data_IF_193426308774
#
_entry.id   IF_193426308774
#
_cell.length_a   1.000
_cell.length_b   1.000
_cell.length_c   1.000
_cell.angle_alpha   90.00
_cell.angle_beta   90.00
_cell.angle_gamma   90.00
#
_symmetry.space_group_name_H-M   'P 1'
#
loop_
_entity.id
_entity.type
_entity.pdbx_description
1 polymer ?
#
# COMPACT_ATOMS: atom_id res chain seq x y z
N UNK A 1 -22.44 -8.81 3.98
CA UNK A 1 -20.82 -8.72 3.35
C UNK A 1 -19.48 -7.70 4.15
N UNK A 2 -18.70 -8.31 4.16
CA UNK A 2 -17.47 -7.40 5.05
C UNK A 2 -16.40 -6.58 3.84
N UNK A 3 -17.06 -5.58 3.89
CA UNK A 3 -16.41 -4.18 3.27
C UNK A 3 -15.08 -4.11 3.56
N UNK A 4 -14.12 -4.69 2.44
CA UNK A 4 -12.27 -4.87 2.61
C UNK A 4 -11.73 -3.63 1.65
N UNK A 5 -11.20 -2.69 2.13
CA UNK A 5 -10.21 -1.67 1.05
C UNK A 5 -9.40 -2.42 0.52
N UNK A 6 -8.60 -2.00 -0.60
CA UNK A 6 -7.59 -2.64 -0.84
C UNK A 6 -6.99 -1.40 -1.19
N UNK A 7 -5.82 -1.19 -0.59
CA UNK A 7 -5.03 -0.24 -0.23
C UNK A 7 -3.25 -0.91 -0.73
N UNK A 8 -3.30 -0.78 -2.15
CA UNK A 8 -1.99 -1.49 -3.27
C UNK A 8 -1.20 -0.11 -3.02
N UNK A 9 1.04 -0.60 -2.74
CA UNK A 9 1.39 0.59 -2.90
C UNK A 9 2.52 -0.44 -2.89
N UNK A 10 3.75 -0.12 -2.85
CA UNK A 10 5.17 -0.72 -2.65
C UNK A 10 5.70 -0.78 -1.31
N UNK A 11 5.20 0.11 -0.82
CA UNK A 11 5.54 -0.08 0.83
C UNK A 11 7.16 -0.01 1.20
N UNK A 12 7.69 0.85 0.53
CA UNK A 12 9.42 0.90 0.27
C UNK A 12 10.08 1.51 1.00
N UNK A 13 10.23 2.10 2.19
CA UNK A 13 9.57 1.02 3.13
C UNK A 13 7.97 1.74 4.02
N UNK A 14 7.30 1.00 4.08
CA UNK A 14 6.03 1.11 4.83
C UNK A 14 6.29 2.48 6.13
N UNK A 15 5.23 3.47 5.69
CA UNK A 15 5.49 4.32 7.23
C UNK A 15 4.23 4.56 7.97
N UNK A 16 4.42 5.26 9.13
CA UNK A 16 3.20 6.42 9.69
C UNK A 16 2.14 6.94 8.42
N UNK A 17 2.83 7.70 7.82
CA UNK A 17 1.92 8.04 6.61
C UNK A 17 0.70 6.66 6.17
N UNK A 18 1.31 5.81 5.46
CA UNK A 18 0.45 4.51 5.32
C UNK A 18 -0.59 4.44 6.28
N UNK A 19 -0.29 4.24 7.55
CA UNK A 19 -1.26 3.72 8.57
C UNK A 19 -2.41 5.02 9.10
N UNK A 20 -1.81 5.97 9.29
CA UNK A 20 -2.47 6.94 9.55
C UNK A 20 -3.27 6.83 8.08
N UNK A 21 -3.56 6.75 6.86
CA UNK A 21 -4.18 7.11 6.02
C UNK A 21 -5.01 5.65 6.01
N UNK A 22 -4.26 4.70 6.12
CA UNK A 22 -5.53 3.55 5.90
C UNK A 22 -6.04 3.42 7.22
N UNK A 23 -6.13 4.11 8.66
CA UNK A 23 -7.24 3.97 9.73
C UNK A 23 -8.06 5.54 9.26
N UNK A 24 -7.86 6.66 8.42
CA UNK A 24 -8.68 7.31 8.11
C UNK A 24 -9.60 6.87 7.01
N UNK A 25 -9.04 6.02 5.92
CA UNK A 25 -9.95 5.91 5.19
C UNK A 25 -11.16 4.43 5.37
N UNK A 26 -10.69 3.70 6.52
CA UNK A 26 -11.32 2.88 7.36
C UNK A 26 -12.10 3.20 7.77
N UNK A 27 -12.88 4.57 8.41
CA UNK A 27 -13.54 5.20 9.17
C UNK A 27 -14.11 5.96 7.90
N UNK A 28 -13.44 6.85 7.07
CA UNK A 28 -14.21 7.45 6.60
C UNK A 28 -15.38 6.83 4.97
N UNK A 29 -14.94 5.61 4.96
CA UNK A 29 -15.67 4.63 3.75
C UNK A 29 -15.95 3.63 4.44
N UNK A 30 -16.48 3.54 5.47
CA UNK A 30 -17.48 2.87 6.55
C UNK A 30 -16.77 0.86 5.98
N UNK A 31 -15.22 1.20 6.28
CA UNK A 31 -14.69 -0.56 5.88
C UNK A 31 -14.31 -1.57 7.11
N UNK A 32 -14.62 -2.48 6.77
CA UNK A 32 -14.67 -3.40 7.97
C UNK A 32 -13.10 -3.86 8.51
N UNK A 33 -12.31 -3.44 6.78
CA UNK A 33 -10.74 -3.85 6.86
C UNK A 33 -10.44 -3.00 5.97
N UNK A 34 -8.88 -3.22 5.97
CA UNK A 34 -7.89 -2.97 4.88
C UNK A 34 -6.91 -3.45 4.81
N UNK A 35 -6.83 -4.09 3.71
CA UNK A 35 -5.65 -4.78 3.68
C UNK A 35 -4.51 -4.10 2.51
N UNK A 36 -3.19 -3.72 3.21
CA UNK A 36 -2.61 -3.08 2.80
C UNK A 36 -1.37 -4.07 1.66
N UNK A 37 -2.00 -4.00 0.42
CA UNK A 37 -1.76 -4.80 -0.77
C UNK A 37 -0.06 -4.37 -0.99
N UNK A 38 0.99 -5.76 -1.06
CA UNK A 38 1.91 -4.78 -1.17
C UNK A 38 2.82 -5.53 -2.46
N UNK A 39 2.61 -4.51 -3.60
CA UNK A 39 3.06 -5.28 -4.74
C UNK A 39 4.59 -5.71 -5.18
N UNK A 40 4.14 -6.83 -5.54
CA UNK A 40 6.03 -7.41 -6.33
C UNK A 40 6.21 -6.81 -7.58
N UNK A 41 7.52 -6.81 -7.09
CA UNK A 41 8.70 -6.38 -8.23
C UNK A 41 8.11 -6.35 -9.59
N UNK A 42 7.73 -5.69 -10.35
CA UNK A 42 7.75 -5.51 -11.56
C UNK A 42 8.70 -5.78 -12.30
N UNK A 43 9.06 -7.35 -13.05
CA UNK A 43 10.15 -7.56 -13.98
C UNK A 43 10.48 -6.87 -14.92
N UNK A 44 9.35 -5.99 -15.66
CA UNK A 44 10.06 -5.23 -16.65
C UNK A 44 10.56 -3.43 -16.46
N UNK A 45 10.18 -3.27 -15.16
CA UNK A 45 10.77 -1.88 -14.26
C UNK A 45 11.25 -2.60 -12.96
N UNK A 46 12.30 -2.97 -12.88
CA UNK A 46 13.16 -2.58 -11.78
C UNK A 46 13.97 -1.15 -11.47
N UNK A 47 14.22 -1.31 -10.08
CA UNK A 47 14.57 -0.11 -9.64
C UNK A 47 15.37 -0.46 -8.72
N UNK A 48 16.64 0.15 -8.39
CA UNK A 48 17.79 -0.19 -7.75
C UNK A 48 17.04 0.09 -6.03
N UNK A 49 16.43 1.03 -5.71
CA UNK A 49 16.06 1.38 -4.20
C UNK A 49 14.95 0.30 -3.76
N UNK A 50 14.28 0.02 -4.49
CA UNK A 50 13.06 -1.59 -4.36
C UNK A 50 13.73 -2.90 -4.08
N UNK A 51 13.24 -2.63 -2.23
CA UNK A 51 13.82 -4.15 -1.85
C UNK A 51 13.22 -5.05 -1.94
N UNK A 52 13.65 -6.73 -1.91
CA UNK A 52 12.98 -7.70 -2.41
C UNK A 52 11.63 -7.85 -2.02
N UNK A 53 10.72 -8.37 -2.44
CA UNK A 53 9.22 -8.80 -2.05
C UNK A 53 9.15 -9.06 -0.35
N UNK A 54 9.87 -9.79 -0.15
CA UNK A 54 9.95 -10.64 1.19
C UNK A 54 10.40 -9.91 2.21
N UNK A 55 11.21 -8.82 1.86
CA UNK A 55 11.56 -8.26 2.71
C UNK A 55 10.42 -6.71 3.52
N UNK A 56 9.91 -6.24 2.56
CA UNK A 56 8.79 -5.43 1.86
C UNK A 56 7.85 -5.78 3.38
N UNK A 57 7.53 -6.98 2.18
CA UNK A 57 6.00 -7.60 2.89
C UNK A 57 6.57 -7.85 4.74
N UNK A 58 7.71 -8.28 5.15
CA UNK A 58 8.06 -8.72 6.59
C UNK A 58 8.13 -7.00 7.38
N UNK A 59 8.31 -6.13 7.03
CA UNK A 59 8.38 -4.57 7.06
C UNK A 59 6.90 -4.39 7.48
N UNK A 60 5.70 -4.53 6.25
CA UNK A 60 4.74 -4.62 6.46
C UNK A 60 3.52 -5.11 7.51
N UNK A 61 3.87 -6.49 7.39
CA UNK A 61 3.67 -7.25 8.40
C UNK A 61 3.68 -6.74 10.26
N UNK A 62 5.47 -6.31 10.52
CA UNK A 62 5.41 -5.78 11.55
C UNK A 62 4.72 -4.37 11.81
N UNK A 63 4.58 -3.84 11.22
CA UNK A 63 4.05 -2.63 11.41
C UNK A 63 3.10 -2.15 11.54
N UNK A 64 1.89 -3.12 11.22
CA UNK A 64 0.40 -3.50 11.13
C UNK A 64 -0.35 -4.28 12.77
N UNK A 65 1.01 -4.81 13.24
CA UNK A 65 0.71 -5.82 14.19
C UNK A 65 0.06 -5.42 15.41
N UNK A 66 -0.33 -4.56 15.31
CA UNK A 66 -1.48 -4.16 16.84
C UNK A 66 -2.27 -3.76 16.21
N UNK A 67 -2.52 -3.16 14.69
CA UNK A 67 -3.47 -2.35 14.24
C UNK A 67 -4.97 -2.85 13.72
N UNK A 68 -5.78 -2.68 14.47
CA UNK A 68 -7.34 -3.33 14.58
C UNK A 68 -7.86 -2.74 13.03
N UNK A 69 -7.84 -4.07 12.19
CA UNK A 69 -8.81 -4.45 10.88
C UNK A 69 -8.19 -3.51 10.14
N UNK A 70 -6.50 -3.67 10.22
CA UNK A 70 -5.67 -3.22 9.30
C UNK A 70 -4.51 -4.79 8.97
N UNK A 71 -4.31 -5.01 7.63
CA UNK A 71 -3.54 -5.98 7.29
C UNK A 71 -2.34 -5.99 6.58
N UNK A 72 -1.42 -6.41 6.45
CA UNK A 72 -0.82 -6.58 5.06
C UNK A 72 -0.71 -7.86 4.42
N UNK A 73 -0.92 -7.76 3.20
CA UNK A 73 -1.58 -8.74 2.52
C UNK A 73 -0.57 -9.44 0.97
N UNK A 74 0.22 -10.26 0.61
CA UNK A 74 1.37 -11.03 0.14
C UNK A 74 0.23 -11.03 -1.09
N UNK A 75 -1.30 -11.20 -1.40
CA UNK A 75 -2.33 -11.76 -2.81
C UNK A 75 -0.92 -11.62 -4.01
N UNK A 76 -1.10 -10.54 -4.32
CA UNK A 76 -0.38 -10.07 -5.66
C UNK A 76 0.73 -10.95 -5.94
N UNK A 77 1.61 -11.05 -4.79
CA UNK A 77 3.44 -11.80 -5.09
C UNK A 77 2.91 -13.19 -5.46
N UNK A 78 1.31 -13.85 -5.70
CA UNK A 78 1.14 -15.31 -5.72
C UNK A 78 0.31 -15.16 -7.06
N UNK A 79 0.48 -14.12 -7.62
CA UNK A 79 0.06 -13.60 -8.96
C UNK A 79 0.56 -13.75 -10.27
N UNK A 80 0.28 -13.67 -11.24
CA UNK A 80 1.24 -13.86 -12.39
C UNK A 80 1.57 -11.83 -12.13
N UNK A 81 2.76 -12.08 -13.07
CA UNK A 81 3.59 -10.48 -13.01
C UNK A 81 3.83 -10.51 -14.77
N UNK A 82 3.50 -8.86 -14.97
CA UNK A 82 3.10 -7.68 -14.02
C UNK A 82 1.62 -7.65 -13.41
N UNK A 83 1.76 -7.50 -12.00
CA UNK A 83 0.41 -7.10 -11.68
C UNK A 83 -0.43 -6.25 -12.27
N UNK A 84 -1.95 -6.35 -12.37
CA UNK A 84 -3.08 -5.68 -12.97
C UNK A 84 -3.66 -5.79 -11.66
N UNK A 85 -4.43 -4.37 -11.24
CA UNK A 85 -5.86 -4.25 -10.48
C UNK A 85 -6.53 -4.83 -10.68
N UNK A 86 -7.74 -5.11 -12.15
CA UNK A 86 -8.18 -5.32 -12.22
C UNK A 86 -7.97 -7.24 -12.24
N UNK A 87 -7.29 -7.98 -12.58
CA UNK A 87 -6.94 -9.04 -12.04
C UNK A 87 -6.65 -9.48 -10.72
N UNK A 88 -6.39 -8.91 -10.23
CA UNK A 88 -6.23 -8.88 -8.51
C UNK A 88 -7.77 -8.62 -7.70
N UNK A 89 -8.26 -8.08 -8.10
CA UNK A 89 -9.49 -7.63 -7.75
C UNK A 89 -10.82 -9.21 -7.98
N UNK A 90 -10.24 -9.32 -9.61
CA UNK A 90 -11.32 -10.47 -9.75
C UNK A 90 -10.72 -11.75 -9.09
N UNK A 91 -9.78 -12.03 -8.51
CA UNK A 91 -8.60 -13.48 -7.98
C UNK A 91 -9.46 -12.65 -6.61
N UNK A 92 -9.47 -12.00 -6.11
CA UNK A 92 -9.73 -12.08 -4.84
C UNK A 92 -11.56 -11.85 -4.70
N UNK A 93 -11.81 -11.62 -5.54
CA UNK A 93 -13.44 -11.83 -5.76
C UNK A 93 -14.18 -12.86 -5.60
N UNK A 94 -13.21 -13.63 -6.27
CA UNK A 94 -13.94 -15.06 -6.61
C UNK A 94 -13.27 -16.26 -5.32
N UNK A 95 -11.71 -15.76 -4.80
CA UNK A 95 -11.46 -16.40 -3.54
C UNK A 95 -12.19 -16.52 -2.34
N UNK A 96 -12.74 -15.20 -1.79
CA UNK A 96 -13.75 -14.51 -1.23
C UNK A 96 -14.93 -14.04 -1.19
N UNK A 97 -15.71 -14.65 -1.67
CA UNK A 97 -16.83 -14.47 -2.01
C UNK A 97 -18.01 -13.72 -0.63
N UNK A 98 -17.39 -13.52 0.46
CA UNK A 98 -18.20 -13.01 1.48
C UNK A 98 -17.22 -11.38 1.66
N UNK A 99 -16.57 -10.62 0.92
CA UNK A 99 -16.68 -9.88 0.85
C UNK A 99 -16.36 -8.83 0.12
N UNK A 100 -17.04 -8.01 0.26
CA UNK A 100 -17.09 -6.82 -1.46
C UNK A 100 -15.71 -6.08 -0.56
N UNK A 101 -14.74 -5.98 -2.19
CA UNK A 101 -13.77 -5.28 -2.19
C UNK A 101 -13.62 -3.84 -2.86
N UNK A 102 -13.17 -2.51 -1.96
CA UNK A 102 -13.25 -1.35 -2.23
C UNK A 102 -11.78 -1.42 -2.70
N UNK A 103 -11.64 -0.22 -3.73
CA UNK A 103 -10.48 0.18 -3.98
C UNK A 103 -9.93 1.50 -3.67
N UNK A 104 -8.67 1.38 -2.86
CA UNK A 104 -8.46 2.87 -2.67
C UNK A 104 -7.10 2.77 -3.17
N UNK A 105 -7.25 4.39 -3.86
CA UNK A 105 -6.26 5.10 -4.92
C UNK A 105 -5.51 6.18 -4.76
N UNK A 106 -4.34 6.38 -5.28
CA UNK A 106 -3.89 8.22 -4.73
C UNK A 106 -4.87 9.24 -5.48
N UNK A 107 -5.17 10.17 -5.42
CA UNK A 107 -5.40 10.89 -6.83
C UNK A 107 -4.20 11.49 -7.78
N UNK A 108 -3.35 11.31 -7.52
CA UNK A 108 -2.35 11.16 -8.85
C UNK A 108 -2.64 9.97 -9.72
N UNK A 109 -2.82 8.71 -9.12
CA UNK A 109 -3.11 7.37 -10.10
C UNK A 109 -4.22 7.90 -10.43
N UNK A 110 -5.26 8.48 -9.64
CA UNK A 110 -6.75 8.66 -10.52
C UNK A 110 -6.99 9.30 -11.65
N UNK A 111 -6.15 10.40 -12.10
CA UNK A 111 -6.18 11.13 -13.03
C UNK A 111 -5.38 9.96 -13.69
N UNK A 112 -4.81 9.03 -13.89
CA UNK A 112 -3.89 8.59 -14.96
C UNK A 112 -4.96 6.91 -14.95
N UNK A 113 -6.22 7.00 -14.21
CA UNK A 113 -6.72 5.77 -13.94
C UNK A 113 -7.62 5.36 -15.09
N UNK A 114 -7.61 5.98 -16.50
CA UNK A 114 -8.31 5.70 -18.01
C UNK A 114 -7.87 4.77 -18.49
N UNK A 115 -5.74 5.20 -18.06
CA UNK A 115 -4.94 3.91 -18.88
C UNK A 115 -4.99 2.82 -18.22
N UNK A 116 -5.34 2.34 -17.17
CA UNK A 116 -5.35 1.21 -16.64
C UNK A 116 -6.67 -0.30 -17.38
N UNK A 117 -5.37 -1.37 -17.31
CA UNK A 117 -5.91 -2.51 -17.67
C UNK A 117 -6.89 -2.77 -17.39
N UNK A 118 -8.46 -2.86 -18.06
CA UNK A 118 -9.65 -2.65 -17.97
C UNK A 118 -10.38 -1.92 -16.80
N UNK A 119 -10.10 -0.35 -16.92
CA UNK A 119 -10.00 0.66 -15.95
C UNK A 119 -12.10 1.11 -15.86
N UNK A 120 -12.59 0.80 -17.52
CA UNK A 120 -13.93 0.77 -17.35
C UNK A 120 -14.80 -0.89 -16.71
N UNK A 121 -13.85 -1.49 -16.91
CA UNK A 121 -14.56 -2.71 -15.69
C UNK A 121 -14.64 -2.98 -14.17
N UNK A 122 -12.96 -2.12 -13.92
CA UNK A 122 -13.03 -1.78 -12.57
C UNK A 122 -14.38 -0.76 -12.30
N UNK A 123 -14.73 0.34 -12.69
CA UNK A 123 -15.39 1.46 -12.14
C UNK A 123 -16.78 1.00 -12.17
N UNK A 124 -17.00 0.16 -12.91
CA UNK A 124 -18.54 -0.89 -13.34
C UNK A 124 -18.90 -1.46 -11.79
N UNK A 125 -17.79 -2.35 -11.61
CA UNK A 125 -17.65 -3.52 -10.55
C UNK A 125 -17.06 -3.56 -9.33
N UNK A 126 -16.43 -2.22 -8.67
CA UNK A 126 -16.11 -2.09 -7.51
C UNK A 126 -16.18 -0.63 -7.16
N UNK A 127 -16.55 -0.54 -5.88
CA UNK A 127 -16.05 1.18 -5.89
C UNK A 127 -15.06 1.46 -5.37
N UNK A 128 -14.83 2.66 -5.56
CA UNK A 128 -13.24 3.36 -5.81
C UNK A 128 -13.47 4.65 -4.98
N UNK A 129 -12.22 4.29 -3.73
CA UNK A 129 -12.41 5.68 -2.93
C UNK A 129 -10.90 6.18 -3.39
N UNK A 130 -11.06 8.02 -3.25
CA UNK A 130 -9.94 8.43 -4.01
C UNK A 130 -8.89 9.28 -2.57
N UNK A 131 -8.32 9.05 -2.43
CA UNK A 131 -6.98 10.32 -1.36
C UNK A 131 -5.98 10.87 -1.98
N UNK A 132 -6.29 11.87 -1.69
CA UNK A 132 -5.04 13.24 -1.74
C UNK A 132 -3.53 12.69 -1.72
N UNK A 133 -2.99 12.88 -2.32
CA UNK A 133 -1.56 13.02 -2.11
C UNK A 133 -0.96 14.59 -2.65
N UNK A 134 -1.97 15.66 -2.58
CA UNK A 134 -1.39 16.76 -2.66
C UNK A 134 -1.09 17.92 -1.79
N UNK A 135 0.01 18.57 -1.85
CA UNK A 135 0.30 19.24 -0.52
C UNK A 135 -0.76 20.27 -0.43
N UNK A 136 -1.27 20.46 0.76
CA UNK A 136 -2.26 21.57 1.28
C UNK A 136 -3.62 21.33 1.00
N UNK A 137 -3.91 20.21 0.29
CA UNK A 137 -5.15 19.53 0.15
C UNK A 137 -5.87 18.90 1.70
N UNK A 138 -7.06 19.18 2.14
CA UNK A 138 -7.20 18.14 3.26
C UNK A 138 -6.82 16.88 3.21
N UNK A 139 -6.45 16.13 4.23
CA UNK A 139 -6.17 14.80 5.07
C UNK A 139 -4.62 14.81 3.85
N UNK A 140 -4.34 15.53 3.22
CA UNK A 140 -2.82 15.30 3.30
C UNK A 140 -1.63 14.96 4.15
N UNK A 141 -0.86 14.07 4.02
CA UNK A 141 -0.04 13.28 5.03
C UNK A 141 1.44 13.43 4.50
N UNK A 142 2.29 14.27 5.43
CA UNK A 142 3.58 14.72 4.45
C UNK A 142 4.71 14.03 5.21
N UNK A 143 4.71 12.41 4.28
CA UNK A 143 5.51 11.75 4.60
C UNK A 143 5.78 10.64 3.29
N UNK A 144 6.96 10.43 3.08
CA UNK A 144 6.85 9.58 2.17
C UNK A 144 8.16 8.91 2.17
N UNK A 145 7.63 7.38 1.67
CA UNK A 145 8.81 6.65 1.43
C UNK A 145 10.34 6.82 0.61
N UNK A 146 10.14 8.24 -0.26
CA UNK A 146 11.34 8.74 -1.04
C UNK A 146 12.28 9.43 0.29
N UNK A 147 11.71 10.31 0.84
CA UNK A 147 12.26 11.03 1.78
C UNK A 147 12.96 10.17 3.12
N UNK A 148 12.24 8.85 3.38
CA UNK A 148 12.62 7.72 4.40
C UNK A 148 13.64 7.35 3.51
N UNK A 149 14.25 7.01 2.67
CA UNK A 149 15.15 6.39 2.05
C UNK A 149 16.30 7.14 2.08
N UNK A 150 16.03 8.61 1.63
CA UNK A 150 17.16 9.93 1.33
C UNK A 150 17.55 9.99 3.10
N UNK A 151 17.01 9.69 3.87
CA UNK A 151 17.21 10.35 5.18
C UNK A 151 18.50 9.04 5.71
N UNK A 152 18.04 8.20 5.18
CA UNK A 152 19.00 6.56 5.65
C UNK A 152 20.24 6.68 5.18
N UNK A 153 20.37 7.05 3.76
CA UNK A 153 21.62 6.88 3.01
C UNK A 153 22.12 8.34 3.79
N UNK A 154 21.66 9.24 4.18
CA UNK A 154 22.42 10.33 4.28
C UNK A 154 22.81 10.37 6.06
N UNK A 155 22.64 9.35 6.87
CA UNK A 155 22.64 9.06 8.12
C UNK A 155 21.71 9.96 9.19
N UNK A 156 20.57 10.41 8.09
CA UNK A 156 20.03 11.52 9.06
C UNK A 156 18.57 10.60 10.33
N UNK A 157 17.76 11.23 10.99
CA UNK A 157 16.76 11.35 12.19
C UNK A 157 15.72 10.36 11.06
N UNK A 158 15.51 9.57 10.93
CA UNK A 158 14.04 9.15 10.40
C UNK A 158 12.75 7.83 11.00
N UNK A 159 13.32 7.51 11.87
CA UNK A 159 12.95 6.75 13.06
C UNK A 159 11.37 7.03 13.82
N UNK A 160 11.37 8.69 13.62
CA UNK A 160 9.83 9.09 13.93
C UNK A 160 9.28 9.27 12.76
N UNK A 161 9.19 8.61 11.62
CA UNK A 161 8.36 8.15 10.43
C UNK A 161 7.94 7.08 10.54
N UNK A 162 8.61 6.03 10.70
CA UNK A 162 8.09 5.07 10.72
C UNK A 162 8.24 4.30 12.29
N UNK A 163 6.91 2.54 12.22
CA UNK A 163 6.76 2.26 13.49
C UNK A 163 8.08 2.09 13.99
N UNK A 164 8.10 1.66 15.61
CA UNK A 164 9.06 1.18 15.85
C UNK A 164 10.06 0.05 15.35
N UNK A 165 8.93 -0.77 14.71
CA UNK A 165 9.48 -2.58 14.61
C UNK A 165 10.16 -2.70 13.13
N UNK A 166 9.77 -1.39 12.55
CA UNK A 166 10.27 -0.91 10.68
C UNK A 166 11.48 -0.46 11.14
N UNK A 167 11.61 0.74 12.36
CA UNK A 167 12.97 1.47 12.40
C UNK A 167 14.15 0.24 12.63
N UNK A 168 13.76 -0.73 13.65
CA UNK A 168 14.90 -1.68 14.01
C UNK A 168 15.16 -3.01 13.03
N UNK A 169 14.45 -3.22 12.03
CA UNK A 169 14.41 -4.12 11.44
C UNK A 169 15.78 -3.24 10.35
N UNK A 170 14.82 -2.16 9.64
CA UNK A 170 15.71 -1.23 8.79
C UNK A 170 17.34 -1.52 9.10
N UNK A 171 17.29 -1.17 10.65
CA UNK A 171 18.94 -0.73 11.22
C UNK A 171 19.51 -2.05 11.36
N UNK A 172 18.89 -3.29 11.35
CA UNK A 172 19.32 -5.04 12.12
C UNK A 172 19.98 -5.06 10.55
N UNK A 173 19.40 -4.89 9.50
CA UNK A 173 19.47 -5.44 8.27
C UNK A 173 20.44 -4.35 7.48
N UNK A 174 20.56 -3.22 7.59
CA UNK A 174 21.26 -2.08 6.53
C UNK A 174 20.20 -2.08 5.61
N UNK A 175 19.35 -1.96 5.50
CA UNK A 175 18.43 -1.52 4.19
C UNK A 175 18.63 -0.45 4.08
N UNK A 176 18.16 0.10 2.81
CA UNK A 176 18.56 1.39 2.35
C UNK A 176 19.93 2.39 2.75
N UNK A 177 20.77 1.66 2.59
CA UNK A 177 22.07 2.36 3.41
C UNK A 177 23.09 2.58 1.87
#
# INVERSE_FOLDING_TARGET
MIRTGIFGGSFNPIHNGHIILARQLKKQAALDEVWLMVSPQNPLKLHADLLADEARMEMARKAVEGEEGIMACDYEMHLPRPSYTWNTLQALSREYPDREFVLMIGGDNWKLFDRWYHAEDIRQHFEIVVYTRTPGDPGFIDISSTEIRRRIREGLVFEDLVPKSVADIIKEKGYYA
#
